data_IF_608742498465
#
_entry.id   IF_608742498465
#
_cell.length_a   1.000
_cell.length_b   1.000
_cell.length_c   1.000
_cell.angle_alpha   90.00
_cell.angle_beta   90.00
_cell.angle_gamma   90.00
#
_symmetry.space_group_name_H-M   'P 1'
#
loop_
_entity.id
_entity.type
_entity.pdbx_description
1 polymer ?
#
# COMPACT_ATOMS: atom_id res chain seq x y z
N UNK A 1 -20.93 -17.39 -12.74
CA UNK A 1 -21.76 -16.51 -13.27
C UNK A 1 -21.65 -15.31 -11.83
N UNK A 2 -21.79 -15.97 -10.47
CA UNK A 2 -21.23 -14.37 -9.69
C UNK A 2 -19.63 -13.99 -9.70
N UNK A 3 -18.92 -14.56 -9.77
CA UNK A 3 -17.33 -14.40 -10.21
C UNK A 3 -16.95 -13.72 -11.16
N UNK A 4 -17.70 -13.92 -12.24
CA UNK A 4 -17.61 -12.67 -13.28
C UNK A 4 -18.05 -11.74 -12.90
N UNK A 5 -18.79 -11.34 -12.31
CA UNK A 5 -19.98 -10.14 -12.02
C UNK A 5 -19.19 -9.38 -10.96
N UNK A 6 -18.29 -9.96 -10.15
CA UNK A 6 -17.64 -9.20 -8.92
C UNK A 6 -16.43 -8.89 -9.65
N UNK A 7 -15.76 -9.56 -10.32
CA UNK A 7 -14.53 -8.81 -10.98
C UNK A 7 -14.99 -7.87 -12.08
N UNK A 8 -16.13 -7.69 -12.61
CA UNK A 8 -16.74 -6.97 -13.66
C UNK A 8 -16.52 -5.51 -12.84
N UNK A 9 -17.56 -5.23 -11.72
CA UNK A 9 -17.57 -4.06 -10.38
C UNK A 9 -16.49 -3.93 -9.55
N UNK A 10 -15.32 -4.97 -9.63
CA UNK A 10 -14.10 -4.40 -8.81
C UNK A 10 -13.12 -3.47 -10.16
N UNK A 11 -13.27 -3.82 -11.08
CA UNK A 11 -12.57 -3.65 -12.67
C UNK A 11 -13.22 -1.86 -12.62
N UNK A 12 -14.61 -1.64 -12.77
CA UNK A 12 -15.40 -0.30 -12.48
C UNK A 12 -14.83 0.46 -11.29
N UNK A 13 -15.16 -0.35 -10.16
CA UNK A 13 -14.70 0.70 -8.55
C UNK A 13 -13.03 0.91 -9.15
N UNK A 14 -12.24 0.44 -9.44
CA UNK A 14 -11.10 0.88 -9.70
C UNK A 14 -10.68 1.64 -10.67
N UNK A 15 -11.53 1.84 -11.63
CA UNK A 15 -11.41 3.00 -12.71
C UNK A 15 -12.34 3.85 -12.23
N UNK A 16 -13.07 3.99 -11.42
CA UNK A 16 -13.65 5.26 -10.91
C UNK A 16 -13.05 5.94 -10.18
N UNK A 17 -12.13 5.04 -9.16
CA UNK A 17 -11.64 5.62 -7.85
C UNK A 17 -9.88 5.92 -8.28
N UNK A 18 -9.26 5.55 -9.66
CA UNK A 18 -8.59 6.15 -10.34
C UNK A 18 -8.84 7.38 -11.12
N UNK A 19 -9.48 7.84 -11.33
CA UNK A 19 -10.26 8.66 -12.39
C UNK A 19 -9.56 9.05 -13.82
N UNK A 20 -9.10 7.29 -13.90
CA UNK A 20 -8.80 6.92 -15.28
C UNK A 20 -9.33 5.74 -15.46
N UNK A 21 -8.89 5.06 -17.10
CA UNK A 21 -9.05 4.30 -17.64
C UNK A 21 -7.62 3.05 -17.54
N UNK A 22 -7.92 2.73 -16.25
CA UNK A 22 -6.79 1.68 -16.15
C UNK A 22 -6.99 -0.14 -16.39
N UNK A 23 -6.00 -0.44 -17.04
CA UNK A 23 -6.43 -2.07 -17.47
C UNK A 23 -6.18 -2.71 -16.09
N UNK A 24 -7.19 -3.35 -15.78
CA UNK A 24 -7.29 -4.46 -14.56
C UNK A 24 -6.94 -5.87 -15.28
N UNK A 25 -5.63 -6.46 -14.54
CA UNK A 25 -6.01 -8.04 -14.85
C UNK A 25 -5.52 -8.75 -13.59
N UNK A 26 -6.21 -9.92 -13.35
CA UNK A 26 -5.62 -10.87 -12.40
C UNK A 26 -4.85 -11.75 -12.79
N UNK A 27 -3.99 -12.23 -12.14
CA UNK A 27 -2.88 -13.19 -12.19
C UNK A 27 -2.46 -14.19 -10.87
N UNK A 28 -1.38 -14.78 -11.04
CA UNK A 28 -1.63 -16.07 -10.15
C UNK A 28 0.19 -15.41 -9.34
N UNK A 29 -0.58 -14.87 -7.98
CA UNK A 29 0.37 -13.84 -7.64
C UNK A 29 -0.09 -13.66 -5.84
N UNK A 30 1.10 -13.47 -4.82
CA UNK A 30 0.93 -13.18 -3.55
C UNK A 30 0.08 -11.83 -3.18
N UNK A 31 0.62 -10.88 -4.13
CA UNK A 31 -0.19 -10.06 -3.75
C UNK A 31 -0.46 -8.74 -5.00
N UNK A 32 -1.58 -7.65 -4.91
CA UNK A 32 -2.01 -6.57 -5.48
C UNK A 32 -0.39 -6.07 -6.61
N UNK A 33 -0.24 -5.50 -7.60
CA UNK A 33 0.35 -4.12 -8.00
C UNK A 33 0.19 -3.28 -8.98
N UNK A 34 0.19 -1.81 -9.11
CA UNK A 34 0.26 -0.69 -9.92
C UNK A 34 1.43 -0.96 -11.06
N UNK A 35 0.77 -1.25 -12.01
CA UNK A 35 2.40 -1.15 -12.71
C UNK A 35 1.92 0.85 -13.21
N UNK A 36 3.01 1.75 -13.15
CA UNK A 36 2.67 2.79 -13.30
C UNK A 36 2.80 3.07 -14.91
N UNK A 37 4.12 2.50 -15.59
CA UNK A 37 3.80 2.90 -17.05
C UNK A 37 2.99 2.54 -18.11
N UNK A 38 2.78 1.12 -17.52
CA UNK A 38 1.63 0.37 -18.28
C UNK A 38 0.27 0.47 -17.88
N UNK A 39 -0.08 1.08 -16.75
CA UNK A 39 -1.67 1.98 -15.90
C UNK A 39 -2.57 0.72 -16.15
N UNK A 40 -1.53 -0.71 -15.49
CA UNK A 40 -1.91 -1.83 -14.80
C UNK A 40 -2.51 -1.86 -13.41
N UNK A 41 -3.60 -2.42 -12.98
CA UNK A 41 -3.39 -2.92 -11.94
C UNK A 41 -3.88 -4.68 -12.07
N UNK A 42 -2.74 -5.27 -11.42
CA UNK A 42 -2.77 -6.13 -11.39
C UNK A 42 -3.53 -6.94 -10.06
N UNK A 43 -4.63 -7.87 -9.77
CA UNK A 43 -5.15 -8.52 -8.72
C UNK A 43 -5.02 -9.84 -8.80
N UNK A 44 -4.78 -10.34 -7.49
CA UNK A 44 -3.95 -11.99 -8.01
C UNK A 44 -5.03 -12.98 -7.80
N UNK A 45 -5.01 -13.97 -8.20
CA UNK A 45 -6.08 -14.78 -8.08
C UNK A 45 -5.87 -15.69 -7.00
N UNK A 46 -6.76 -15.49 -6.15
CA UNK A 46 -6.18 -16.38 -4.99
C UNK A 46 -6.30 -17.61 -4.52
N UNK A 47 -5.20 -17.94 -4.44
CA UNK A 47 -5.65 -20.11 -4.28
C UNK A 47 -6.42 -20.10 -2.47
N UNK A 48 -6.17 -19.68 -1.90
CA UNK A 48 -6.97 -19.35 -0.39
C UNK A 48 -8.23 -18.31 -0.52
N UNK A 49 -8.86 -18.61 -0.20
CA UNK A 49 -10.28 -17.42 0.67
C UNK A 49 -9.33 -16.15 1.13
N UNK A 50 -9.24 -14.50 0.12
CA UNK A 50 -9.14 -13.69 1.25
C UNK A 50 -10.50 -13.10 1.80
N UNK A 51 -10.40 -12.69 2.97
CA UNK A 51 -11.58 -11.77 3.29
C UNK A 51 -11.95 -10.81 2.50
N UNK A 52 -13.08 -10.33 1.93
CA UNK A 52 -13.44 -8.94 1.21
C UNK A 52 -12.67 -7.90 1.85
N UNK A 53 -12.32 -7.38 3.16
CA UNK A 53 -11.89 -6.40 3.73
C UNK A 53 -10.37 -6.11 2.86
N UNK A 54 -8.99 -7.71 3.01
CA UNK A 54 -7.92 -7.21 2.55
C UNK A 54 -8.26 -7.12 1.09
N UNK A 55 -9.08 -7.79 0.29
CA UNK A 55 -9.54 -7.79 -1.46
C UNK A 55 -9.47 -5.77 -1.63
N UNK A 56 -10.54 -5.08 -1.04
CA UNK A 56 -10.74 -3.71 -0.89
C UNK A 56 -9.51 -2.91 -0.32
N UNK A 57 -8.67 -3.43 0.62
CA UNK A 57 -7.31 -2.35 0.87
C UNK A 57 -6.66 -2.66 -0.60
N UNK A 58 -6.36 -3.63 -0.71
CA UNK A 58 -5.15 -3.94 -2.11
C UNK A 58 -5.24 -3.03 -3.20
N UNK A 59 -7.05 -3.09 -3.79
CA UNK A 59 -7.59 -2.06 -4.42
C UNK A 59 -7.21 -0.80 -4.19
N UNK A 60 -7.63 -0.45 -3.03
CA UNK A 60 -7.48 1.13 -2.44
C UNK A 60 -5.68 1.86 -2.47
N UNK A 61 -5.10 0.48 -1.90
CA UNK A 61 -3.84 0.73 -1.70
C UNK A 61 -3.20 1.33 -3.10
N UNK A 62 -3.10 0.29 -3.97
CA UNK A 62 -2.88 -0.15 -5.72
C UNK A 62 -3.95 1.67 -6.51
N UNK A 63 -4.82 1.71 -5.84
CA UNK A 63 -5.51 3.49 -6.79
C UNK A 63 -4.98 4.38 -6.33
N UNK A 64 -3.89 4.40 -5.04
CA UNK A 64 -3.30 5.50 -4.21
C UNK A 64 -1.83 5.77 -5.38
N UNK A 65 -1.46 4.42 -5.60
CA UNK A 65 -0.02 4.33 -6.20
C UNK A 65 -0.81 5.29 -8.28
N UNK A 66 -2.07 5.07 -8.42
CA UNK A 66 -2.20 4.89 -9.78
C UNK A 66 -2.43 7.04 -9.79
N UNK A 67 -3.04 7.32 -8.40
CA UNK A 67 -3.15 8.70 -8.37
C UNK A 67 -2.22 9.47 -8.70
N UNK A 68 -1.19 9.22 -7.38
CA UNK A 68 0.25 10.06 -7.00
C UNK A 68 1.70 9.29 -7.22
N UNK A 69 1.53 8.23 -7.78
CA UNK A 69 3.23 7.62 -8.16
C UNK A 69 3.46 7.98 -9.70
N UNK A 70 4.26 8.84 -9.61
CA UNK A 70 5.05 8.94 -11.04
C UNK A 70 5.77 8.52 -11.38
N UNK A 71 5.99 7.77 -12.90
CA UNK A 71 6.93 7.74 -13.41
C UNK A 71 8.63 8.33 -13.55
N UNK A 72 8.74 9.38 -13.34
CA UNK A 72 9.55 10.25 -12.28
C UNK A 72 10.30 9.79 -11.14
N UNK A 73 9.62 10.23 -10.50
CA UNK A 73 10.20 9.31 -9.35
C UNK A 73 10.27 8.41 -8.92
N UNK A 74 9.71 7.14 -9.88
CA UNK A 74 10.50 5.71 -10.30
C UNK A 74 12.36 5.98 -10.41
N UNK A 75 12.27 6.80 -11.58
CA UNK A 75 13.17 7.12 -12.56
C UNK A 75 14.23 7.44 -11.71
N UNK A 76 14.09 9.24 -10.87
CA UNK A 76 14.85 9.67 -10.11
C UNK A 76 15.45 8.37 -8.83
N UNK A 77 14.42 7.50 -8.67
CA UNK A 77 14.91 6.70 -7.35
C UNK A 77 15.99 5.91 -8.11
N UNK A 78 15.98 5.34 -9.19
CA UNK A 78 16.47 4.33 -9.68
C UNK A 78 18.18 4.98 -10.13
N UNK A 79 18.14 6.20 -10.68
CA UNK A 79 18.92 7.18 -10.93
C UNK A 79 20.05 7.55 -9.82
N UNK A 80 19.53 7.75 -8.73
CA UNK A 80 20.24 8.23 -7.06
C UNK A 80 20.45 7.13 -6.14
N UNK A 81 20.27 5.78 -7.20
CA UNK A 81 20.44 4.14 -6.35
C UNK A 81 19.73 4.06 -5.02
N UNK A 82 18.96 5.02 -4.76
CA UNK A 82 17.80 4.39 -3.36
C UNK A 82 17.05 3.36 -3.25
N UNK A 83 17.47 2.64 -2.23
CA UNK A 83 17.05 1.39 -1.57
C UNK A 83 15.34 1.28 -1.92
N UNK A 84 14.97 0.49 -2.62
CA UNK A 84 14.18 0.30 -3.33
C UNK A 84 12.52 -0.04 -2.26
N UNK A 85 13.03 -0.85 -1.34
CA UNK A 85 11.94 -0.91 -0.14
C UNK A 85 11.64 0.27 1.01
N UNK A 86 12.86 1.23 0.99
CA UNK A 86 12.70 2.23 1.96
C UNK A 86 11.52 3.35 0.98
N UNK A 87 12.00 3.74 -0.34
CA UNK A 87 11.05 4.14 -1.14
C UNK A 87 9.74 3.79 -1.29
N UNK A 88 9.71 2.34 -1.43
CA UNK A 88 8.42 1.98 -1.40
C UNK A 88 7.33 2.17 -0.40
N UNK A 89 8.34 1.82 0.67
CA UNK A 89 7.49 2.00 2.21
C UNK A 89 7.11 3.68 2.54
N UNK A 90 8.12 4.53 2.12
CA UNK A 90 7.84 5.93 3.06
C UNK A 90 6.42 6.61 1.32
N UNK A 91 6.89 5.92 0.40
CA UNK A 91 5.58 6.47 -0.59
C UNK A 91 4.61 5.32 -0.77
N UNK A 92 4.39 4.41 0.10
CA UNK A 92 3.10 3.71 0.60
C UNK A 92 2.41 4.94 1.74
N UNK A 93 3.43 5.18 2.26
CA UNK A 93 2.90 5.86 3.85
C UNK A 93 2.34 7.62 2.67
N UNK A 94 2.90 7.80 1.80
CA UNK A 94 2.63 9.45 1.23
C UNK A 94 0.94 9.16 0.97
N UNK A 95 1.26 8.01 -0.23
CA UNK A 95 0.02 7.93 -0.99
C UNK A 95 -1.32 7.61 -0.04
N UNK A 96 -1.22 6.54 0.72
CA UNK A 96 -2.34 5.83 1.54
C UNK A 96 -3.15 7.38 2.63
N UNK A 97 -2.24 8.30 2.90
CA UNK A 97 -2.77 9.49 3.08
C UNK A 97 -3.21 9.92 2.90
N UNK A 98 -3.10 9.95 1.20
CA UNK A 98 -3.91 11.23 0.28
C UNK A 98 -4.98 9.75 -0.15
N UNK A 99 -5.00 8.79 -0.69
CA UNK A 99 -6.62 7.81 0.38
C UNK A 99 -7.24 8.33 0.85
N UNK A 100 -6.69 8.10 2.23
CA UNK A 100 -7.33 8.15 3.30
C UNK A 100 -8.17 9.86 3.00
N UNK A 101 -7.56 11.00 2.85
CA UNK A 101 -7.96 12.53 3.11
C UNK A 101 -8.87 12.81 1.43
N UNK A 102 -8.43 11.83 0.24
CA UNK A 102 -9.72 11.93 -1.27
C UNK A 102 -10.57 11.30 -0.69
N UNK A 103 -10.77 10.27 -0.02
CA UNK A 103 -11.91 9.24 0.42
C UNK A 103 -12.24 9.41 1.91
N UNK A 104 -12.51 9.90 2.69
CA UNK A 104 -12.34 9.80 4.04
C UNK A 104 -12.72 8.06 4.57
N UNK A 105 -14.04 7.23 3.71
CA UNK A 105 -14.49 6.40 4.01
C UNK A 105 -13.45 5.39 3.85
N UNK A 106 -12.89 5.43 3.37
CA UNK A 106 -11.15 4.74 3.32
C UNK A 106 -10.85 4.14 4.30
N UNK A 107 -10.46 5.52 5.55
CA UNK A 107 -9.82 4.56 6.80
C UNK A 107 -10.16 3.96 7.77
N UNK A 108 -11.60 3.37 7.48
CA UNK A 108 -12.35 2.27 8.02
C UNK A 108 -11.52 0.62 7.41
N UNK A 109 -12.13 0.91 6.32
CA UNK A 109 -11.35 -0.10 4.97
C UNK A 109 -9.57 -0.62 4.79
N UNK A 110 -9.10 0.95 5.32
CA UNK A 110 -7.33 0.69 5.32
C UNK A 110 -7.21 -0.46 6.83
N UNK A 111 -8.06 0.18 8.43
CA UNK A 111 -7.89 -0.37 9.40
C UNK A 111 -8.30 -1.76 9.38
N UNK A 112 -9.69 -2.26 8.73
CA UNK A 112 -9.63 -3.50 8.51
C UNK A 112 -8.85 -4.63 7.76
N UNK A 113 -8.95 -4.20 6.82
CA UNK A 113 -7.78 -5.07 5.85
C UNK A 113 -6.47 -5.25 6.48
N UNK A 114 -6.17 -4.35 7.12
CA UNK A 114 -4.42 -4.38 7.95
C UNK A 114 -4.76 -5.48 9.18
N UNK A 115 -5.77 -5.10 10.21
CA UNK A 115 -6.08 -6.00 10.76
C UNK A 115 -6.16 -7.48 10.16
N UNK A 116 -7.17 -7.52 9.14
CA UNK A 116 -7.23 -9.18 8.67
C UNK A 116 -5.40 -9.93 8.03
N UNK A 117 -4.92 -8.54 7.14
CA UNK A 117 -3.60 -9.08 7.11
C UNK A 117 -2.96 -9.34 8.35
N UNK A 118 -2.87 -8.51 9.04
CA UNK A 118 -2.06 -9.01 10.37
C UNK A 118 -2.64 -10.43 11.11
N UNK A 119 -3.70 -10.56 10.89
CA UNK A 119 -4.32 -11.95 11.43
C UNK A 119 -3.47 -13.18 11.12
N UNK A 120 -3.02 -12.98 9.74
CA UNK A 120 -2.90 -14.34 8.96
C UNK A 120 -1.01 -14.47 8.86
N UNK A 121 -0.86 -13.49 9.47
CA UNK A 121 0.83 -13.15 9.57
C UNK A 121 1.41 -13.08 8.17
N UNK A 122 0.63 -11.88 7.09
CA UNK A 122 1.35 -11.16 5.85
C UNK A 122 2.42 -10.54 6.15
N UNK A 123 2.57 -9.59 7.15
CA UNK A 123 4.01 -9.20 7.38
C UNK A 123 5.42 -9.84 7.89
N UNK A 124 5.05 -11.24 7.81
CA UNK A 124 5.72 -12.03 8.39
C UNK A 124 7.13 -11.42 9.77
N UNK A 125 6.01 -10.91 10.81
CA UNK A 125 6.54 -10.21 12.52
C UNK A 125 6.61 -11.42 12.54
N UNK A 126 5.84 -13.34 12.98
CA UNK A 126 6.06 -14.26 13.66
C UNK A 126 5.86 -14.13 15.05
N UNK A 127 6.76 -15.18 15.83
CA UNK A 127 6.79 -15.12 17.18
C UNK A 127 7.15 -14.09 17.91
N UNK A 128 8.21 -13.33 17.36
CA UNK A 128 9.46 -12.50 17.72
C UNK A 128 9.00 -10.91 18.26
N UNK A 129 7.84 -10.98 17.36
CA UNK A 129 6.81 -9.58 17.38
C UNK A 129 7.60 -8.39 16.76
N UNK A 130 6.89 -7.31 16.87
CA UNK A 130 7.34 -5.66 16.06
C UNK A 130 8.58 -5.28 16.31
N UNK A 131 9.24 -6.22 17.67
CA UNK A 131 10.51 -5.22 18.34
C UNK A 131 11.50 -5.75 17.69
N UNK A 132 11.52 -6.68 17.15
CA UNK A 132 12.56 -7.56 16.20
C UNK A 132 12.77 -7.13 14.87
N UNK A 133 11.87 -6.09 15.10
CA UNK A 133 11.77 -5.62 13.37
C UNK A 133 12.83 -4.02 13.24
N UNK A 134 13.49 -3.90 12.03
CA UNK A 134 14.11 -2.77 12.24
C UNK A 134 13.45 -1.50 12.08
N UNK A 135 14.07 -0.49 11.94
CA UNK A 135 13.56 0.82 12.10
C UNK A 135 12.64 1.27 10.45
N UNK A 136 13.13 1.08 9.55
CA UNK A 136 12.63 1.01 8.65
C UNK A 136 10.65 0.05 8.69
N UNK A 137 10.90 -1.02 8.88
CA UNK A 137 10.41 -1.95 9.20
C UNK A 137 9.19 -1.37 10.08
N UNK A 138 9.65 -0.97 11.56
CA UNK A 138 8.26 -0.64 12.27
C UNK A 138 7.39 0.84 11.83
N UNK A 139 8.41 1.75 10.54
CA UNK A 139 8.12 2.81 10.40
C UNK A 139 6.61 2.18 9.39
N UNK A 140 6.85 1.07 8.59
CA UNK A 140 5.90 0.45 7.72
C UNK A 140 4.82 0.30 8.50
N UNK A 141 4.75 -0.93 9.75
CA UNK A 141 3.88 -1.40 10.41
C UNK A 141 2.99 0.02 10.99
N UNK A 142 3.69 0.38 11.59
CA UNK A 142 3.28 1.70 12.01
C UNK A 142 1.83 2.43 11.14
N UNK A 143 1.99 2.71 9.83
CA UNK A 143 1.49 3.60 8.70
C UNK A 143 0.03 2.43 8.40
N UNK A 144 0.43 1.05 8.51
CA UNK A 144 -0.43 -0.19 8.06
C UNK A 144 -1.17 -0.53 9.41
N UNK A 145 -0.99 0.67 10.51
CA UNK A 145 -2.19 0.42 12.37
C UNK A 145 -1.57 -0.39 12.80
N UNK A 146 -0.40 -1.67 12.87
CA UNK A 146 -0.18 -2.41 13.44
C UNK A 146 0.20 -2.09 14.86
N UNK A 147 -0.38 -3.07 16.07
CA UNK A 147 -0.34 -2.41 17.21
C UNK A 147 0.98 -3.14 17.79
N UNK A 148 1.24 -2.36 18.71
CA UNK A 148 2.33 -2.46 19.69
C UNK A 148 4.13 -2.37 19.11
N UNK A 149 3.93 -1.17 18.25
CA UNK A 149 4.97 -0.37 17.33
C UNK A 149 5.25 1.08 18.12
N UNK A 150 6.45 0.63 19.05
CA UNK A 150 6.99 1.92 19.19
C UNK A 150 8.60 2.49 19.00
N UNK A 151 8.48 3.72 19.55
CA UNK A 151 9.68 4.36 18.93
C UNK A 151 10.37 5.16 19.86
N UNK A 152 11.92 4.86 20.26
CA UNK A 152 12.75 6.25 21.17
C UNK A 152 12.39 7.36 20.55
N UNK A 153 13.20 8.38 21.61
CA UNK A 153 12.92 9.63 20.67
C UNK A 153 13.80 10.17 19.60
N UNK A 154 14.91 9.64 19.41
CA UNK A 154 15.90 9.72 18.45
C UNK A 154 14.34 9.24 17.32
N UNK A 155 13.79 7.64 17.31
CA UNK A 155 13.32 7.35 15.75
C UNK A 155 12.03 8.27 15.77
N UNK A 156 11.69 8.85 16.88
CA UNK A 156 10.34 9.47 16.38
C UNK A 156 10.49 10.63 15.80
N UNK A 157 11.96 11.02 15.40
CA UNK A 157 12.39 12.10 13.82
C UNK A 157 12.24 11.66 12.97
N UNK A 158 12.02 10.33 13.06
CA UNK A 158 11.71 9.53 11.07
C UNK A 158 10.20 9.37 11.06
N UNK A 159 9.71 9.25 12.00
CA UNK A 159 8.58 8.84 11.67
C UNK A 159 7.93 9.87 11.45
N UNK A 160 7.79 11.25 12.47
CA UNK A 160 7.39 12.33 12.52
C UNK A 160 7.83 13.16 10.96
N UNK A 161 8.70 12.70 10.37
CA UNK A 161 8.94 13.34 9.30
C UNK A 161 8.28 12.50 7.63
N UNK A 162 7.94 10.93 8.03
CA UNK A 162 7.29 9.87 7.25
C UNK A 162 6.31 10.39 7.12
N UNK A 163 5.73 11.04 8.19
CA UNK A 163 4.20 11.21 8.59
C UNK A 163 3.58 12.54 7.88
N UNK A 164 5.03 13.41 7.47
CA UNK A 164 4.90 15.03 7.23
C UNK A 164 5.03 14.86 5.38
N UNK A 165 5.02 13.49 4.99
CA UNK A 165 5.57 13.51 3.02
C UNK A 165 4.27 13.90 2.58
N UNK A 166 4.49 15.02 1.67
CA UNK A 166 3.56 15.66 0.65
C UNK A 166 4.02 15.46 -0.84
N UNK A 167 5.23 15.37 -1.15
CA UNK A 167 6.08 15.43 -2.26
C UNK A 167 6.39 13.92 -2.43
N UNK A 168 6.89 13.86 -3.82
CA UNK A 168 7.83 12.43 -3.94
C UNK A 168 9.33 13.30 -3.77
N UNK A 169 9.66 14.21 -4.30
CA UNK A 169 10.97 15.15 -4.24
C UNK A 169 11.18 14.57 -2.32
N UNK A 170 9.96 14.51 -1.24
CA UNK A 170 10.77 14.71 -0.18
C UNK A 170 10.75 13.14 0.44
N UNK A 171 9.88 12.16 -0.53
CA UNK A 171 10.61 10.99 0.00
C UNK A 171 11.65 10.41 -0.79
N UNK A 172 12.16 10.70 -1.62
CA UNK A 172 13.74 10.26 -2.31
C UNK A 172 14.76 11.24 -1.46
N UNK A 173 14.29 12.27 -0.59
CA UNK A 173 15.22 13.02 -0.06
C UNK A 173 15.64 12.38 1.89
#
# INVERSE_FOLDING_TARGET
>A
MVVLDMMKNKSTIARLLAEEDIHVVNKAMDTAYFNIKKRELGLPIWKDEISKDEEELMVCHEIGHALWTSMDMIEKSAERKLNHSFVNILEDARIEKFVKRKYPGSVNLFKKGYTALAARDFFGIGDEGVESCNLIDRINLHFKMMPGVEFSDIEKVFVDRAEKLETEDEVLD
#
